data_IF_141423197848
#
_entry.id   IF_141423197848
#
_cell.length_a   1.000
_cell.length_b   1.000
_cell.length_c   1.000
_cell.angle_alpha   90.00
_cell.angle_beta   90.00
_cell.angle_gamma   90.00
#
_symmetry.space_group_name_H-M   'P 1'
#
loop_
_entity.id
_entity.type
_entity.pdbx_description
1 polymer ?
#
# COMPACT_ATOMS: atom_id res chain seq x y z
N UNK A 1 -8.10 -23.69 -62.00
CA UNK A 1 -8.62 -24.45 -60.88
C UNK A 1 -7.39 -25.06 -59.82
N UNK A 2 -7.12 -24.57 -58.80
CA UNK A 2 -6.87 -25.36 -57.59
C UNK A 2 -7.14 -24.44 -56.45
N UNK A 3 -7.96 -24.83 -56.00
CA UNK A 3 -8.39 -24.15 -54.70
C UNK A 3 -7.49 -24.89 -53.59
N UNK A 4 -6.93 -24.68 -53.29
CA UNK A 4 -5.75 -24.89 -51.97
C UNK A 4 -6.43 -24.83 -50.59
N UNK A 5 -6.95 -26.45 -50.40
CA UNK A 5 -7.47 -26.23 -49.19
C UNK A 5 -7.59 -25.15 -47.85
N UNK A 6 -8.64 -24.82 -46.86
CA UNK A 6 -8.76 -24.74 -45.73
C UNK A 6 -8.50 -25.79 -45.18
N UNK A 7 -6.99 -25.22 -44.77
CA UNK A 7 -6.53 -26.33 -43.76
C UNK A 7 -7.41 -25.54 -42.24
N UNK A 8 -8.25 -26.76 -41.47
CA UNK A 8 -8.50 -26.22 -40.35
C UNK A 8 -7.51 -25.88 -38.93
N UNK A 9 -6.59 -25.19 -39.29
CA UNK A 9 -5.64 -25.30 -38.04
C UNK A 9 -5.22 -23.77 -37.51
N UNK A 10 -6.05 -23.22 -36.61
CA UNK A 10 -5.66 -21.85 -36.76
C UNK A 10 -4.49 -22.08 -35.86
N UNK A 11 -3.44 -21.37 -36.45
CA UNK A 11 -2.06 -20.82 -36.23
C UNK A 11 -1.57 -20.67 -34.70
N UNK A 12 -1.01 -21.28 -33.79
CA UNK A 12 -0.96 -21.15 -32.17
C UNK A 12 -0.46 -20.03 -31.73
N UNK A 13 0.22 -19.07 -32.98
CA UNK A 13 0.65 -17.68 -32.14
C UNK A 13 -0.64 -16.47 -31.96
N UNK A 14 -1.74 -16.81 -32.86
CA UNK A 14 -3.61 -16.60 -33.16
C UNK A 14 -4.22 -16.54 -31.45
N UNK A 15 -4.12 -17.78 -31.33
CA UNK A 15 -5.04 -18.16 -30.44
C UNK A 15 -4.08 -17.89 -28.32
N UNK A 16 -2.32 -17.84 -28.73
CA UNK A 16 -1.54 -17.26 -27.67
C UNK A 16 -1.69 -16.01 -27.47
N UNK A 17 -1.81 -14.98 -28.21
CA UNK A 17 -2.31 -13.63 -28.61
C UNK A 17 -3.42 -12.66 -27.42
N UNK A 18 -4.49 -13.64 -28.66
CA UNK A 18 -5.74 -13.68 -27.33
C UNK A 18 -5.76 -13.79 -25.89
N UNK A 19 -5.17 -15.19 -25.58
CA UNK A 19 -4.92 -15.33 -24.34
C UNK A 19 -3.76 -14.65 -23.81
N UNK A 20 -2.94 -13.67 -24.20
CA UNK A 20 -2.60 -12.50 -23.44
C UNK A 20 -2.88 -11.14 -23.42
N UNK A 21 -4.21 -11.22 -24.48
CA UNK A 21 -4.29 -10.02 -24.21
C UNK A 21 -6.14 -10.19 -23.11
N UNK A 22 -6.35 -11.09 -23.37
CA UNK A 22 -7.38 -11.42 -22.12
C UNK A 22 -6.71 -11.22 -20.35
N UNK A 23 -5.83 -12.43 -20.30
CA UNK A 23 -5.22 -11.91 -19.19
C UNK A 23 -4.70 -10.46 -18.36
N UNK A 24 -3.82 -9.65 -19.89
CA UNK A 24 -3.36 -8.83 -19.35
C UNK A 24 -4.94 -7.49 -19.20
N UNK A 25 -6.29 -7.52 -19.64
CA UNK A 25 -6.87 -7.17 -19.53
C UNK A 25 -7.76 -7.45 -17.79
N UNK A 26 -7.90 -9.09 -17.82
CA UNK A 26 -8.20 -9.04 -16.09
C UNK A 26 -7.22 -8.44 -15.34
N UNK A 27 -6.10 -8.89 -15.26
CA UNK A 27 -4.77 -8.04 -14.64
C UNK A 27 -5.00 -6.83 -14.41
N UNK A 28 -5.10 -5.82 -15.38
CA UNK A 28 -5.39 -4.42 -15.24
C UNK A 28 -6.81 -4.19 -14.31
N UNK A 29 -7.74 -5.22 -14.81
CA UNK A 29 -9.08 -4.77 -13.95
C UNK A 29 -8.83 -5.20 -11.76
N UNK A 30 -7.56 -6.32 -12.46
CA UNK A 30 -7.76 -6.41 -10.96
C UNK A 30 -6.99 -5.15 -9.98
N UNK A 31 -5.64 -5.27 -10.91
CA UNK A 31 -5.01 -3.72 -10.29
C UNK A 31 -5.85 -2.51 -9.86
N UNK A 32 -6.84 -1.80 -10.93
CA UNK A 32 -7.21 -1.27 -10.75
C UNK A 32 -8.39 -1.36 -9.59
N UNK A 33 -9.08 -1.96 -9.33
CA UNK A 33 -9.96 -2.67 -8.27
C UNK A 33 -8.87 -2.51 -6.84
N UNK A 34 -8.12 -3.24 -6.74
CA UNK A 34 -6.90 -3.36 -5.76
C UNK A 34 -6.14 -1.26 -5.15
N UNK A 35 -5.93 -1.21 -6.08
CA UNK A 35 -5.59 0.42 -6.46
C UNK A 35 -6.65 1.33 -5.67
N UNK A 36 -8.05 1.33 -5.57
CA UNK A 36 -9.12 1.92 -5.37
C UNK A 36 -9.38 1.49 -4.40
N UNK A 37 -9.06 0.64 -3.67
CA UNK A 37 -9.06 -0.09 -2.28
C UNK A 37 -7.89 0.66 -1.57
N UNK A 38 -6.60 0.85 -1.80
CA UNK A 38 -5.15 1.27 -1.30
C UNK A 38 -5.79 2.84 -1.12
N UNK A 39 -5.75 3.59 -1.87
CA UNK A 39 -6.43 4.70 -1.88
C UNK A 39 -7.56 5.26 -0.97
N UNK A 40 -8.45 4.53 -1.19
CA UNK A 40 -9.68 4.73 -0.08
C UNK A 40 -9.30 4.23 1.10
N UNK A 41 -8.62 3.14 1.58
CA UNK A 41 -7.84 2.98 3.08
C UNK A 41 -6.45 4.27 3.43
N UNK A 42 -6.10 4.53 2.35
CA UNK A 42 -5.40 5.53 2.75
C UNK A 42 -5.79 7.06 3.12
N UNK A 43 -6.65 7.18 2.23
CA UNK A 43 -7.63 7.93 2.57
C UNK A 43 -8.50 8.29 4.01
N UNK A 44 -8.96 7.35 4.01
CA UNK A 44 -9.48 6.79 5.37
C UNK A 44 -8.59 6.92 6.35
N UNK A 45 -7.52 6.46 6.62
CA UNK A 45 -6.47 6.59 7.71
C UNK A 45 -6.91 7.98 7.98
N UNK A 46 -6.17 8.80 6.94
CA UNK A 46 -5.48 10.05 6.88
C UNK A 46 -6.69 10.98 7.59
N UNK A 47 -7.85 10.89 6.98
CA UNK A 47 -9.32 11.54 7.96
C UNK A 47 -9.61 11.10 9.21
N UNK A 48 -9.37 9.86 9.51
CA UNK A 48 -9.57 9.67 10.69
C UNK A 48 -8.83 10.36 11.82
N UNK A 49 -9.81 10.93 12.52
CA UNK A 49 -9.36 12.24 13.59
C UNK A 49 -8.56 11.68 14.95
N UNK A 50 -8.86 10.73 15.29
CA UNK A 50 -7.94 10.59 16.38
C UNK A 50 -6.73 9.61 16.28
N UNK A 51 -6.77 9.46 15.14
CA UNK A 51 -5.53 8.80 14.61
C UNK A 51 -4.67 9.48 14.29
N UNK A 52 -4.68 10.41 13.62
CA UNK A 52 -4.28 11.90 12.94
C UNK A 52 -4.16 12.78 14.32
N UNK A 53 -4.50 12.96 15.14
CA UNK A 53 -4.21 13.47 16.29
C UNK A 53 -3.12 12.67 17.22
N UNK A 54 -3.12 11.50 17.21
CA UNK A 54 -2.18 10.59 17.91
C UNK A 54 -1.07 10.88 17.28
N UNK A 55 -0.62 10.72 15.96
CA UNK A 55 0.27 10.66 15.24
C UNK A 55 0.73 12.01 15.14
N UNK A 56 0.04 13.30 15.53
CA UNK A 56 0.75 14.74 15.16
C UNK A 56 1.45 14.65 16.59
N UNK A 57 0.27 14.40 17.54
CA UNK A 57 1.25 14.88 19.02
C UNK A 57 2.29 13.65 19.21
N UNK A 58 2.58 12.50 18.58
CA UNK A 58 3.26 11.64 18.97
C UNK A 58 4.69 12.33 18.05
N UNK A 59 4.63 12.80 17.20
CA UNK A 59 5.60 13.41 16.45
C UNK A 59 6.18 12.48 15.26
N UNK A 60 4.85 11.30 14.73
CA UNK A 60 5.17 10.38 13.88
C UNK A 60 5.45 10.70 12.80
N UNK A 61 5.78 11.80 12.25
CA UNK A 61 5.81 12.37 10.75
C UNK A 61 6.07 11.62 9.95
N UNK A 62 7.33 10.59 10.19
CA UNK A 62 7.63 9.55 8.98
C UNK A 62 5.99 9.05 8.95
N UNK A 63 5.15 8.18 9.40
CA UNK A 63 4.37 7.43 9.28
C UNK A 63 3.92 7.70 8.06
N UNK A 64 3.28 9.33 7.86
CA UNK A 64 2.78 9.75 6.97
C UNK A 64 3.24 9.66 5.83
N UNK A 65 4.42 9.87 5.69
CA UNK A 65 5.22 9.91 4.41
C UNK A 65 5.09 8.22 3.57
N UNK A 66 5.19 7.12 3.97
CA UNK A 66 4.84 5.90 3.60
C UNK A 66 3.31 5.87 2.72
N UNK A 67 1.99 6.26 4.05
CA UNK A 67 1.38 6.28 3.61
C UNK A 67 1.05 7.18 2.32
N UNK A 68 1.42 8.32 2.37
CA UNK A 68 1.20 9.69 0.86
C UNK A 68 1.99 9.13 -0.42
N UNK A 69 3.48 8.31 -0.34
CA UNK A 69 4.04 7.83 -1.42
C UNK A 69 2.96 6.20 -1.73
N UNK A 70 2.38 5.73 -0.68
CA UNK A 70 1.54 4.60 -1.21
C UNK A 70 0.19 5.19 -2.46
N UNK A 71 -0.19 6.17 -1.19
CA UNK A 71 -1.16 6.78 -2.25
C UNK A 71 -0.76 7.30 -3.64
N UNK A 72 -0.11 7.99 -3.94
CA UNK A 72 0.38 8.72 -5.29
C UNK A 72 0.53 7.30 -6.17
N UNK A 73 1.05 6.49 -5.22
CA UNK A 73 1.64 5.57 -6.29
C UNK A 73 0.04 4.75 -6.32
N UNK A 74 -0.58 4.55 -5.71
CA UNK A 74 -2.27 3.74 -6.47
C UNK A 74 -2.81 4.59 -7.27
N UNK A 75 -3.00 5.76 -6.67
CA UNK A 75 -3.52 6.75 -8.15
C UNK A 75 -2.80 6.81 -9.72
N UNK A 76 -1.64 6.20 -9.96
CA UNK A 76 -1.15 6.45 -10.63
C UNK A 76 -1.45 5.02 -11.30
N UNK A 77 -1.19 4.29 -10.46
CA UNK A 77 -1.70 2.44 -11.04
C UNK A 77 -2.92 2.81 -11.73
N UNK A 78 -3.51 3.33 -10.76
CA UNK A 78 -4.95 3.37 -11.55
C UNK A 78 -5.38 3.96 -12.65
N UNK A 79 -4.59 4.80 -12.92
CA UNK A 79 -4.31 5.60 -14.45
C UNK A 79 -4.03 4.71 -15.15
N UNK A 80 -2.78 4.38 -14.54
CA UNK A 80 -2.05 2.84 -15.86
C UNK A 80 -2.71 2.10 -16.03
N UNK A 81 -3.61 1.59 -15.19
CA UNK A 81 -4.68 0.50 -15.38
C UNK A 81 -5.48 0.83 -17.12
N UNK A 82 -6.37 1.99 -16.72
CA UNK A 82 -6.93 2.42 -17.98
C UNK A 82 -6.14 2.16 -19.27
N UNK A 83 -4.84 2.68 -19.25
CA UNK A 83 -4.00 3.01 -20.50
C UNK A 83 -3.66 1.66 -20.81
N UNK A 84 -3.06 0.80 -19.57
CA UNK A 84 -3.27 -0.91 -19.67
C UNK A 84 -3.92 -1.08 -20.87
N UNK A 85 -5.54 -1.16 -20.49
CA UNK A 85 -7.17 -1.38 -20.94
C UNK A 85 -6.76 -0.99 -22.49
N UNK A 86 -6.29 0.30 -22.69
CA UNK A 86 -6.21 0.90 -24.46
C UNK A 86 -5.34 0.24 -25.09
N UNK A 87 -4.14 0.26 -24.52
CA UNK A 87 -3.10 -0.32 -24.97
C UNK A 87 -2.93 -1.96 -25.14
N UNK A 88 -4.20 -2.50 -24.54
CA UNK A 88 -4.00 -4.16 -24.99
C UNK A 88 -5.32 -4.15 -26.61
N UNK A 89 -6.38 -3.42 -26.54
CA UNK A 89 -7.13 -2.75 -27.76
C UNK A 89 -6.52 -2.70 -28.63
N UNK A 90 -5.72 -1.22 -28.50
CA UNK A 90 -5.10 -0.69 -29.53
C UNK A 90 -3.85 -1.14 -30.53
N UNK A 91 -3.45 -2.23 -29.69
CA UNK A 91 -2.00 -3.39 -30.02
C UNK A 91 -0.71 -2.66 -30.29
N UNK A 92 -0.37 -1.51 -29.84
CA UNK A 92 0.37 -0.53 -29.78
C UNK A 92 1.64 -1.01 -29.02
N UNK A 93 2.54 -1.87 -30.00
CA UNK A 93 3.71 -2.27 -29.12
C UNK A 93 4.61 -1.33 -27.97
N UNK A 94 4.41 0.04 -28.72
CA UNK A 94 4.96 1.51 -27.91
C UNK A 94 4.03 2.04 -26.86
N UNK A 95 2.72 1.74 -26.87
CA UNK A 95 2.08 2.01 -26.01
C UNK A 95 1.99 1.04 -24.43
N UNK A 96 2.44 -0.11 -25.63
CA UNK A 96 2.31 -1.28 -24.58
C UNK A 96 3.69 -1.34 -23.88
N UNK A 97 4.86 -0.66 -24.56
CA UNK A 97 6.36 -0.49 -23.98
C UNK A 97 6.06 0.58 -22.76
N UNK A 98 5.87 1.64 -23.01
CA UNK A 98 5.51 3.28 -21.84
C UNK A 98 4.63 2.58 -20.76
N UNK A 99 3.37 1.49 -21.40
CA UNK A 99 2.81 0.84 -19.89
C UNK A 99 3.66 0.18 -18.99
N UNK A 100 4.37 -1.07 -19.47
CA UNK A 100 5.38 -1.81 -18.76
C UNK A 100 6.60 -1.04 -17.73
N UNK A 101 7.32 0.40 -18.88
CA UNK A 101 8.10 0.73 -17.96
C UNK A 101 7.21 1.90 -16.81
N UNK A 102 6.40 2.57 -16.90
CA UNK A 102 5.74 3.07 -16.13
C UNK A 102 5.20 2.22 -14.90
N UNK A 103 4.76 1.04 -15.11
CA UNK A 103 4.61 -0.08 -14.05
C UNK A 103 5.61 -0.59 -12.94
N UNK A 104 6.29 -0.36 -13.87
CA UNK A 104 8.09 -0.64 -12.96
C UNK A 104 8.57 0.28 -11.99
N UNK A 105 8.43 1.46 -13.11
CA UNK A 105 8.91 2.82 -11.88
C UNK A 105 7.45 2.70 -10.55
N UNK A 106 5.77 2.40 -10.99
CA UNK A 106 5.15 2.86 -9.61
C UNK A 106 5.67 1.36 -8.81
N UNK A 107 6.18 0.31 -9.55
CA UNK A 107 6.74 -0.88 -8.68
C UNK A 107 7.67 -0.97 -7.50
N UNK A 108 8.73 0.44 -8.20
CA UNK A 108 9.74 0.62 -7.44
C UNK A 108 9.14 1.93 -5.76
N UNK A 109 8.61 2.41 -6.18
CA UNK A 109 7.88 3.36 -5.29
C UNK A 109 6.85 2.93 -4.44
N UNK A 110 6.11 1.82 -4.74
CA UNK A 110 5.47 1.00 -4.33
C UNK A 110 5.98 0.27 -2.82
N UNK A 111 7.00 -0.45 -3.37
CA UNK A 111 7.76 -0.92 -2.54
C UNK A 111 8.54 -0.28 -1.77
N UNK A 112 9.19 1.27 -1.73
CA UNK A 112 9.73 2.12 -0.68
C UNK A 112 8.34 2.23 -0.11
N UNK A 113 7.37 3.03 -0.53
CA UNK A 113 6.19 3.07 0.21
C UNK A 113 5.89 2.54 1.62
N UNK A 114 5.66 0.66 1.05
CA UNK A 114 5.41 0.21 1.90
C UNK A 114 6.92 -0.20 3.27
N UNK A 115 8.24 -0.13 2.45
CA UNK A 115 8.75 -0.02 3.35
C UNK A 115 9.26 1.29 4.86
N UNK A 116 8.92 2.02 3.52
CA UNK A 116 9.07 3.22 4.83
C UNK A 116 7.31 3.30 5.73
N UNK A 117 6.48 2.56 5.47
CA UNK A 117 5.35 2.54 6.18
C UNK A 117 5.61 1.76 7.12
N UNK A 118 5.98 0.15 7.10
CA UNK A 118 6.61 -0.65 7.70
C UNK A 118 7.18 -0.41 9.04
N UNK A 119 8.56 0.51 8.59
CA UNK A 119 9.31 1.13 9.36
C UNK A 119 9.27 1.86 10.61
N UNK A 120 7.90 2.55 10.16
CA UNK A 120 6.84 3.96 11.19
C UNK A 120 5.90 3.03 11.81
N UNK A 121 5.35 2.05 11.35
CA UNK A 121 4.00 1.73 11.81
C UNK A 121 4.03 0.23 12.32
N UNK A 122 5.11 -0.42 11.83
CA UNK A 122 4.91 -2.08 12.87
C UNK A 122 5.49 -1.92 13.93
N UNK A 123 5.47 -2.95 15.23
CA UNK A 123 6.17 -3.82 16.61
C UNK A 123 7.72 -3.58 15.61
N UNK A 124 8.67 -3.07 16.84
CA UNK A 124 9.50 -3.83 16.90
C UNK A 124 10.82 -3.31 15.32
N UNK A 125 9.69 -2.25 15.20
CA UNK A 125 10.89 -1.00 14.33
C UNK A 125 11.43 -0.03 15.02
N UNK A 126 11.49 0.57 13.93
CA UNK A 126 11.93 2.30 14.28
C UNK A 126 10.54 3.24 15.07
N UNK A 127 9.54 2.79 14.89
CA UNK A 127 8.23 3.37 15.63
C UNK A 127 8.47 2.85 17.44
N UNK A 128 8.59 1.55 17.31
CA UNK A 128 8.79 1.02 18.71
C UNK A 128 9.62 1.59 19.71
N UNK A 129 10.76 2.22 19.49
CA UNK A 129 11.45 2.76 20.15
C UNK A 129 11.92 3.97 19.92
N UNK A 130 11.25 4.68 19.30
CA UNK A 130 10.86 5.92 19.16
C UNK A 130 9.38 6.66 20.50
N UNK A 131 8.56 5.88 20.04
CA UNK A 131 7.43 5.74 20.83
C UNK A 131 7.97 5.61 22.23
N UNK A 132 9.33 4.62 23.03
CA UNK A 132 9.47 4.23 23.82
C UNK A 132 9.93 5.76 24.64
N UNK A 133 11.12 6.21 23.83
CA UNK A 133 12.10 7.38 24.35
C UNK A 133 10.21 8.74 24.23
N UNK A 134 9.43 9.06 23.42
CA UNK A 134 8.45 9.72 23.52
C UNK A 134 7.80 9.64 24.57
N UNK A 135 7.16 8.56 25.12
CA UNK A 135 6.52 8.08 26.60
C UNK A 135 7.14 8.90 27.43
N UNK A 136 8.15 8.56 27.53
CA UNK A 136 8.99 8.91 28.83
C UNK A 136 9.60 10.18 29.20
N UNK A 137 9.89 11.17 27.65
CA UNK A 137 9.84 12.34 27.69
C UNK A 137 8.09 13.15 28.01
N UNK A 138 7.02 12.39 27.50
CA UNK A 138 6.00 12.82 27.91
C UNK A 138 5.42 13.07 29.11
N UNK A 139 6.04 11.49 30.07
CA UNK A 139 5.71 11.92 31.53
C UNK A 139 6.47 12.54 32.26
N UNK A 140 7.93 13.00 31.81
CA UNK A 140 8.91 13.66 32.49
C UNK A 140 8.40 15.34 32.59
N UNK A 141 7.89 16.29 31.20
CA UNK A 141 7.13 17.20 30.95
C UNK A 141 5.69 17.26 31.41
N UNK A 142 4.94 16.32 31.38
CA UNK A 142 3.55 16.89 32.08
C UNK A 142 3.23 17.77 32.99
N UNK A 143 4.09 17.64 34.10
CA UNK A 143 4.07 19.12 35.38
C UNK A 143 3.78 20.56 34.72
N UNK A 144 4.77 20.10 33.41
CA UNK A 144 4.93 21.86 33.24
C UNK A 144 3.86 21.98 31.82
N UNK A 145 3.73 20.98 30.60
CA UNK A 145 3.23 21.03 29.79
C UNK A 145 1.58 20.74 29.53
N UNK A 146 0.50 21.13 29.47
CA UNK A 146 -0.76 20.96 29.47
C UNK A 146 -0.88 20.29 28.30
N UNK A 147 -0.44 20.95 27.25
CA UNK A 147 -1.08 19.69 25.97
C UNK A 147 0.09 18.12 26.23
N UNK A 148 0.88 17.94 26.92
CA UNK A 148 1.57 16.41 26.60
C UNK A 148 1.11 15.93 27.97
N UNK A 149 0.40 16.25 28.66
CA UNK A 149 -0.14 15.69 29.82
C UNK A 149 -1.54 15.82 29.77
N UNK A 150 -2.35 16.33 28.51
CA UNK A 150 -3.32 15.99 27.65
C UNK A 150 -3.45 14.61 26.58
N UNK A 151 -2.31 14.37 25.98
CA UNK A 151 -1.92 13.75 25.13
C UNK A 151 -1.62 12.62 25.90
N UNK A 152 -0.88 12.33 26.41
CA UNK A 152 -0.52 10.89 27.24
C UNK A 152 -1.87 10.62 28.30
N UNK A 153 -2.90 11.27 28.74
CA UNK A 153 -3.68 11.09 29.41
C UNK A 153 -4.88 10.10 28.83
N UNK A 154 -5.37 10.92 27.17
CA UNK A 154 -5.92 10.56 26.22
C UNK A 154 -5.54 9.14 26.00
N UNK A 155 -3.94 8.91 25.28
CA UNK A 155 -3.73 7.71 25.04
C UNK A 155 -3.68 6.74 26.25
N UNK A 156 -3.22 6.92 27.75
CA UNK A 156 -3.47 5.90 28.05
C UNK A 156 -4.57 5.46 28.86
N UNK A 157 -5.59 5.99 28.71
CA UNK A 157 -7.31 5.83 28.82
C UNK A 157 -7.86 5.03 28.05
N UNK A 158 -7.19 5.70 26.24
CA UNK A 158 -7.58 4.97 25.21
C UNK A 158 -7.75 3.54 25.01
N UNK A 159 -6.05 3.43 25.04
CA UNK A 159 -5.59 2.40 24.45
C UNK A 159 -5.34 1.35 25.68
N UNK A 160 -5.71 1.67 26.71
CA UNK A 160 -5.23 0.67 27.52
C UNK A 160 -3.81 0.43 28.07
N UNK A 161 -2.84 1.58 28.42
CA UNK A 161 -1.42 1.15 28.85
C UNK A 161 -1.39 2.17 29.89
N UNK A 162 -0.11 1.87 30.70
CA UNK A 162 0.45 2.44 31.30
C UNK A 162 2.08 3.32 31.51
N UNK A 163 2.80 4.32 31.71
CA UNK A 163 3.95 4.34 31.64
C UNK A 163 4.56 4.13 30.24
N UNK A 164 5.76 4.89 30.33
CA UNK A 164 6.32 4.20 28.83
C UNK A 164 6.95 2.69 28.51
N UNK A 165 7.55 2.16 29.22
CA UNK A 165 7.65 0.82 29.13
C UNK A 165 6.65 0.24 30.41
N UNK A 166 6.24 0.80 31.32
CA UNK A 166 5.80 0.22 32.69
C UNK A 166 5.40 1.38 33.12
N UNK A 167 4.14 1.39 34.50
CA UNK A 167 3.52 2.45 35.64
C UNK A 167 5.36 2.73 36.29
N UNK A 168 6.02 1.94 36.56
CA UNK A 168 7.57 1.86 36.93
C UNK A 168 8.10 3.51 36.51
N UNK A 169 7.81 3.85 35.75
CA UNK A 169 8.48 4.99 34.64
C UNK A 169 7.75 6.63 35.32
N UNK A 170 6.68 6.28 35.93
CA UNK A 170 6.48 7.73 37.53
C UNK A 170 6.87 7.40 38.26
N UNK A 171 7.61 6.00 39.10
CA UNK A 171 7.93 6.22 40.01
C UNK A 171 9.73 6.38 39.81
N UNK A 172 10.23 6.23 38.81
CA UNK A 172 11.37 6.73 38.59
C UNK A 172 11.59 8.07 38.52
N UNK A 173 10.58 9.01 38.36
CA UNK A 173 10.63 10.57 37.61
C UNK A 173 9.73 11.20 39.03
N UNK A 174 9.89 10.47 40.07
CA UNK A 174 9.26 10.69 41.03
C UNK A 174 8.10 11.59 41.30
N UNK A 175 7.30 10.80 40.11
CA UNK A 175 5.68 11.32 40.20
C UNK A 175 4.95 10.34 40.64
N UNK A 176 3.47 10.48 40.89
CA UNK A 176 2.43 9.54 41.04
C UNK A 176 1.90 8.65 39.67
N UNK A 177 1.69 7.44 39.92
CA UNK A 177 0.87 7.33 38.63
C UNK A 177 -0.71 7.37 38.46
N UNK A 178 -0.97 8.17 37.45
CA UNK A 178 -2.16 8.41 37.13
C UNK A 178 -3.36 7.74 36.91
N UNK A 179 -4.66 8.09 37.92
CA UNK A 179 -5.89 7.57 37.38
C UNK A 179 -6.30 6.96 36.01
N UNK A 180 -5.91 7.32 35.00
CA UNK A 180 -5.67 7.30 34.05
C UNK A 180 -5.13 6.16 33.02
N UNK A 181 -3.86 5.02 34.10
CA UNK A 181 -3.16 4.45 33.97
C UNK A 181 -4.63 2.99 34.23
N UNK A 182 -5.57 3.14 34.75
CA UNK A 182 -6.57 2.24 35.56
C UNK A 182 -7.53 2.02 34.27
N UNK A 183 -7.61 0.91 34.63
CA UNK A 183 -9.05 0.38 33.97
C UNK A 183 -10.73 0.16 34.68
N UNK A 184 -11.16 1.25 33.92
CA UNK A 184 -12.50 1.75 34.58
C UNK A 184 -13.55 0.63 34.92
N UNK A 185 -13.55 -0.39 34.63
CA UNK A 185 -14.72 -1.64 34.77
C UNK A 185 -13.23 -2.11 36.20
N UNK A 186 -12.40 -2.81 36.36
CA UNK A 186 -11.81 -3.41 37.11
C UNK A 186 -11.16 -2.84 38.35
N UNK A 187 -11.02 -1.34 38.10
CA UNK A 187 -9.67 -0.70 38.89
C UNK A 187 -8.77 -0.74 38.37
N UNK A 188 -8.46 -2.01 38.00
CA UNK A 188 -6.59 -2.25 38.22
C UNK A 188 -6.11 -1.46 37.51
N UNK A 189 -4.49 -1.47 37.58
CA UNK A 189 -3.23 -0.88 36.91
C UNK A 189 -3.34 -1.67 35.74
N UNK A 190 -3.05 -1.35 33.77
CA UNK A 190 -2.25 -1.38 33.22
C UNK A 190 -1.26 -2.18 33.34
N UNK A 191 -1.08 -3.32 33.20
CA UNK A 191 0.56 -3.36 32.93
C UNK A 191 0.86 -3.34 31.76
N UNK A 192 0.41 -3.21 30.86
CA UNK A 192 1.19 -3.00 29.48
C UNK A 192 1.90 -1.43 29.41
N UNK A 193 3.02 -1.45 29.25
CA UNK A 193 3.48 0.23 28.59
C UNK A 193 3.09 0.18 27.66
N UNK A 194 2.82 1.91 27.49
CA UNK A 194 2.16 2.48 26.17
C UNK A 194 3.14 2.52 25.03
N UNK A 195 4.26 2.29 24.94
CA UNK A 195 5.27 2.00 23.62
C UNK A 195 4.78 1.28 22.95
N UNK A 196 4.76 -0.46 23.63
CA UNK A 196 4.08 -1.75 23.20
C UNK A 196 2.76 -1.61 22.51
N UNK A 197 1.77 -1.70 23.10
CA UNK A 197 0.77 -0.92 22.77
C UNK A 197 0.06 0.16 22.03
N UNK A 198 0.78 1.28 21.97
CA UNK A 198 0.54 1.82 21.07
C UNK A 198 1.03 1.33 19.32
N UNK A 199 2.30 0.90 19.47
CA UNK A 199 3.23 0.29 18.62
C UNK A 199 2.09 -0.79 17.86
N UNK A 200 1.47 -1.79 18.59
CA UNK A 200 0.24 -2.51 18.20
C UNK A 200 -0.50 -1.75 17.46
N UNK A 201 -1.13 -0.59 17.91
CA UNK A 201 -1.91 -0.11 17.55
C UNK A 201 -1.97 0.61 15.77
N UNK A 202 -0.81 0.68 15.82
CA UNK A 202 -0.45 1.34 14.95
C UNK A 202 -0.13 -0.33 13.69
N UNK A 203 0.44 -0.86 14.62
CA UNK A 203 0.83 -1.83 13.56
C UNK A 203 -0.53 -2.79 12.16
N UNK A 204 -1.58 -3.02 13.62
CA UNK A 204 -3.34 -3.13 13.03
C UNK A 204 -3.67 -2.66 11.61
N UNK A 205 -3.10 -1.20 11.99
CA UNK A 205 -4.30 -0.20 11.01
C UNK A 205 -3.17 0.28 9.70
N UNK A 206 -1.67 -0.16 10.03
CA UNK A 206 -0.71 0.10 9.06
C UNK A 206 -0.54 -1.18 8.08
N UNK A 207 -0.62 -2.79 9.11
CA UNK A 207 -0.51 -3.81 8.03
C UNK A 207 -1.69 -4.07 7.31
N UNK A 208 -2.43 -3.55 7.23
CA UNK A 208 -3.58 -3.65 6.13
C UNK A 208 -3.11 -3.43 4.66
N UNK A 209 -2.85 -2.30 4.77
CA UNK A 209 -2.63 -1.31 3.48
C UNK A 209 -1.24 -1.94 3.36
N UNK A 210 -0.54 -2.05 4.26
CA UNK A 210 0.77 -2.81 3.70
C UNK A 210 0.78 -4.49 2.34
N UNK A 211 -0.41 -5.01 3.22
CA UNK A 211 -0.68 -6.17 1.98
C UNK A 211 -1.04 -6.32 1.39
N UNK A 212 -2.40 -5.15 1.56
CA UNK A 212 -2.97 -5.15 -0.01
C UNK A 212 -2.13 -4.35 -1.14
N UNK A 213 -1.08 -3.29 -0.52
CA UNK A 213 0.20 -3.16 -1.33
C UNK A 213 0.79 -4.25 -1.98
N UNK A 214 1.39 -5.09 -0.83
CA UNK A 214 1.93 -6.46 -1.54
C UNK A 214 1.19 -6.73 -2.73
N UNK A 215 -0.07 -7.12 -2.56
CA UNK A 215 -0.63 -7.60 -3.67
C UNK A 215 -0.86 -7.24 -4.83
N UNK A 216 -0.78 -5.57 -4.31
CA UNK A 216 -0.88 -4.87 -5.55
C UNK A 216 0.71 -4.88 -6.68
N UNK A 217 1.56 -4.94 -5.86
CA UNK A 217 2.77 -4.95 -5.63
C UNK A 217 3.16 -6.27 -6.95
N UNK A 218 2.34 -7.78 -6.66
CA UNK A 218 2.63 -9.04 -7.74
C UNK A 218 1.55 -8.72 -8.68
N UNK A 219 0.27 -8.14 -8.82
CA UNK A 219 -0.39 -7.87 -9.92
C UNK A 219 0.83 -6.85 -10.56
N UNK A 220 1.61 -5.97 -10.70
CA UNK A 220 2.54 -5.30 -11.42
C UNK A 220 3.02 -5.72 -11.85
N UNK A 221 3.94 -6.87 -11.08
CA UNK A 221 5.13 -7.91 -12.19
C UNK A 221 4.50 -8.48 -12.87
N UNK A 222 3.03 -9.62 -12.69
CA UNK A 222 2.69 -10.18 -13.92
C UNK A 222 2.11 -9.29 -14.75
N UNK A 223 1.51 -7.84 -14.45
CA UNK A 223 1.24 -7.22 -15.64
C UNK A 223 2.38 -6.47 -16.90
N UNK A 224 3.61 -6.26 -15.93
CA UNK A 224 5.31 -5.92 -16.63
C UNK A 224 5.25 -7.29 -16.96
N UNK A 225 5.05 -8.43 -16.82
CA UNK A 225 5.59 -9.53 -17.48
C UNK A 225 5.10 -9.54 -18.99
N UNK A 226 3.91 -9.35 -18.64
CA UNK A 226 2.42 -10.11 -19.82
C UNK A 226 2.46 -8.77 -21.03
N UNK A 227 2.79 -7.73 -20.44
CA UNK A 227 3.07 -6.03 -21.38
C UNK A 227 4.39 -6.60 -22.20
N UNK A 228 5.46 -6.63 -21.65
CA UNK A 228 6.65 -6.90 -22.36
C UNK A 228 6.33 -8.32 -23.15
N UNK A 229 5.87 -9.51 -23.01
CA UNK A 229 6.10 -10.55 -23.83
C UNK A 229 4.83 -10.31 -24.89
N UNK A 230 3.71 -9.69 -24.79
CA UNK A 230 2.99 -9.33 -25.89
C UNK A 230 3.88 -7.96 -26.37
N UNK A 231 4.19 -7.13 -26.39
CA UNK A 231 4.68 -6.23 -26.98
C UNK A 231 6.02 -6.57 -27.75
N UNK A 232 6.68 -7.85 -27.08
CA UNK A 232 8.24 -8.65 -28.23
C UNK A 232 6.92 -9.33 -29.22
N UNK A 233 6.24 -10.09 -28.92
CA UNK A 233 5.08 -10.93 -29.66
C UNK A 233 4.70 -9.66 -31.39
N UNK A 234 4.28 -8.79 -30.66
CA UNK A 234 3.57 -7.96 -31.49
C UNK A 234 4.62 -7.32 -32.55
N UNK A 235 5.81 -6.90 -31.81
CA UNK A 235 6.84 -6.58 -32.90
C UNK A 235 7.52 -7.39 -34.03
N UNK A 236 7.59 -8.66 -33.15
CA UNK A 236 8.07 -9.61 -34.25
C UNK A 236 7.50 -9.97 -35.15
N UNK A 237 5.87 -9.78 -35.50
CA UNK A 237 4.63 -9.99 -36.37
C UNK A 237 5.03 -9.07 -37.11
N UNK A 238 5.70 -7.81 -36.60
CA UNK A 238 5.61 -6.86 -37.71
C UNK A 238 6.81 -6.86 -38.30
N UNK A 239 7.71 -7.58 -37.65
CA UNK A 239 9.27 -7.54 -38.49
C UNK A 239 9.07 -8.72 -39.61
N UNK A 240 7.95 -9.69 -39.10
CA UNK A 240 8.09 -10.88 -40.36
C UNK A 240 7.06 -10.06 -41.22
N UNK A 241 6.70 -8.69 -41.83
CA UNK A 241 5.21 -8.33 -42.63
C UNK A 241 4.18 -9.20 -42.66
N UNK A 242 3.95 -9.77 -41.14
CA UNK A 242 2.76 -10.19 -41.38
C UNK A 242 1.65 -8.99 -40.20
N UNK A 243 1.21 -8.18 -41.00
CA UNK A 243 0.36 -7.16 -41.06
C UNK A 243 -0.91 -7.66 -40.34
N UNK A 244 -0.75 -7.71 -39.21
CA UNK A 244 -2.04 -8.05 -38.45
C UNK A 244 -3.06 -6.72 -38.73
N UNK A 245 -3.82 -7.66 -39.50
CA UNK A 245 -4.85 -5.90 -40.64
C UNK A 245 -6.06 -6.26 -39.33
N UNK A 246 -6.75 -5.42 -38.57
CA UNK A 246 -7.45 -5.30 -37.68
C UNK A 246 -8.86 -5.02 -38.19
N UNK A 247 -8.50 -4.24 -39.67
CA UNK A 247 -9.81 -3.93 -40.02
C UNK A 247 -10.38 -5.04 -41.29
N UNK A 248 -9.79 -6.35 -41.57
CA UNK A 248 -10.66 -6.76 -42.24
C UNK A 248 -11.46 -7.71 -41.04
N UNK A 249 -11.36 -8.01 -39.85
CA UNK A 249 -12.45 -8.94 -39.08
C UNK A 249 -13.90 -8.10 -39.13
N UNK A 250 -14.15 -6.45 -39.40
CA UNK A 250 -15.26 -6.32 -39.35
C UNK A 250 -16.31 -6.51 -40.20
N UNK A 251 -15.40 -7.76 -41.20
CA UNK A 251 -16.71 -7.75 -42.77
C UNK A 251 -16.79 -9.56 -43.39
N UNK A 252 -15.98 -10.14 -42.08
CA UNK A 252 -16.44 -11.45 -42.69
C UNK A 252 -17.37 -12.27 -41.26
#
# INVERSE_FOLDING_TARGET
>A
MKMAGVGNGWPKSERALLCMKYFLFVFNVLSFLTAVVILTLGLWIRYDWDFKHYILELHLYQFWTGVYILIAAASIVMALSFIGCCGTITENPTILGLYGILLCVCFVLEIAGVAVLLNNGTLWSNVTWWLRDRFYELIYVSDTNAREARILRIIQEEVGCCGSYSSLDYINVHKPVPNECRDKATGNEYLDGCYIRMSRYLEERSGWIAGIALFLAVLQILGITASLTMRHTLRKLENEGKVYNPVKKSKA
#
